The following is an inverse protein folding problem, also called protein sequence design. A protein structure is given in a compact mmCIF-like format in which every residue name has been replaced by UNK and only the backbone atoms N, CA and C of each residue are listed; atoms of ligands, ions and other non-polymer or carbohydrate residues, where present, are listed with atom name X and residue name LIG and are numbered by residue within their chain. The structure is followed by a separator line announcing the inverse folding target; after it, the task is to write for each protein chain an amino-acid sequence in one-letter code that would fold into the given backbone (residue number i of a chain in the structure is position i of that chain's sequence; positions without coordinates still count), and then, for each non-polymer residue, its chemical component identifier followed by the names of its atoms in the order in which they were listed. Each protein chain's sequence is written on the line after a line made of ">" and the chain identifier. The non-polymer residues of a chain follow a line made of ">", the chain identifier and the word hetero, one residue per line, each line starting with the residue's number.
data_IF_854226187947
#
_entry.id   IF_854226187947
#
_cell.length_a   1.000
_cell.length_b   1.000
_cell.length_c   1.000
_cell.angle_alpha   90.00
_cell.angle_beta   90.00
_cell.angle_gamma   90.00
#
_symmetry.space_group_name_H-M   'P 1'
#
loop_
_entity.id
_entity.type
_entity.pdbx_description
1 polymer ?
#
# COMPACT_ATOMS: atom_id res chain seq x y z
N UNK A 1 -1.81 12.26 18.83
CA UNK A 1 -0.55 12.65 17.80
C UNK A 1 -0.60 11.62 16.27
N UNK A 2 -0.80 10.30 17.41
CA UNK A 2 -0.74 8.77 16.54
C UNK A 2 -2.04 9.11 14.99
N UNK A 3 -3.26 9.51 15.52
CA UNK A 3 -4.07 10.13 14.50
C UNK A 3 -3.48 10.92 12.98
N UNK A 4 -2.74 11.49 13.19
CA UNK A 4 -2.36 12.24 11.92
C UNK A 4 -1.53 11.89 11.53
N UNK A 5 -0.88 10.88 12.11
CA UNK A 5 0.26 9.79 11.19
C UNK A 5 -0.14 8.73 10.47
N UNK A 6 -1.69 8.03 11.07
CA UNK A 6 -2.47 7.14 10.79
C UNK A 6 -3.24 8.07 9.50
N UNK A 7 -3.55 9.54 9.56
CA UNK A 7 -4.48 9.65 8.56
C UNK A 7 -3.74 10.65 7.10
N UNK A 8 -2.36 10.64 7.30
CA UNK A 8 -1.32 10.86 6.59
C UNK A 8 -1.21 9.37 5.42
N UNK A 9 -0.90 8.52 5.76
CA UNK A 9 -0.73 7.11 4.94
C UNK A 9 -1.88 7.09 4.18
N UNK A 10 -2.14 6.76 2.99
CA UNK A 10 -3.27 6.56 2.47
C UNK A 10 -2.96 5.33 2.05
N UNK A 11 -3.95 3.94 2.47
CA UNK A 11 -3.97 2.70 1.66
C UNK A 11 -3.75 2.18 0.07
N UNK A 12 -3.80 3.31 -0.42
CA UNK A 12 -3.11 3.37 -1.69
C UNK A 12 -1.93 2.93 -2.31
N UNK A 13 -0.93 3.41 -0.83
CA UNK A 13 0.69 3.34 -1.07
C UNK A 13 1.06 1.68 -1.14
N UNK A 14 0.44 1.25 -0.87
CA UNK A 14 0.37 -0.53 -0.95
C UNK A 14 0.61 -0.64 -2.12
N UNK A 15 -0.20 -0.04 -3.21
CA UNK A 15 0.44 -0.67 -4.48
C UNK A 15 1.86 -0.26 -5.56
N UNK A 16 1.98 1.06 -4.65
CA UNK A 16 3.54 1.29 -4.69
C UNK A 16 4.71 0.84 -3.94
N UNK A 17 4.15 0.49 -3.16
CA UNK A 17 5.15 -0.61 -1.75
C UNK A 17 5.49 -1.96 -2.42
N UNK A 18 4.48 -2.09 -2.98
CA UNK A 18 4.34 -3.69 -3.37
C UNK A 18 5.28 -4.27 -4.57
N UNK A 19 6.12 -3.94 -5.64
CA UNK A 19 6.96 -3.95 -5.92
C UNK A 19 8.21 -3.30 -5.73
N UNK A 20 8.36 -2.67 -4.39
CA UNK A 20 9.53 -2.68 -3.69
C UNK A 20 10.16 -3.90 -2.83
N UNK A 21 8.59 -4.55 -2.32
CA UNK A 21 8.70 -5.48 -1.17
C UNK A 21 9.42 -6.80 -1.66
N UNK A 22 7.98 -6.80 -3.01
CA UNK A 22 8.77 -8.06 -3.94
C UNK A 22 10.21 -7.85 -4.60
N UNK A 23 10.97 -6.80 -4.84
CA UNK A 23 12.10 -7.03 -4.99
C UNK A 23 13.39 -7.23 -3.91
N UNK A 24 12.90 -6.77 -2.45
CA UNK A 24 13.67 -6.80 -1.37
C UNK A 24 13.02 -8.14 -0.61
N UNK A 25 14.00 -9.31 -0.42
CA UNK A 25 13.23 -10.53 -0.07
C UNK A 25 13.22 -9.86 1.44
N UNK A 26 14.09 -9.80 2.19
CA UNK A 26 13.70 -9.49 3.71
C UNK A 26 12.84 -9.30 4.10
N UNK A 27 11.82 -8.02 3.40
CA UNK A 27 10.81 -7.45 3.88
C UNK A 27 9.65 -8.23 3.16
N UNK A 28 9.75 -8.99 1.91
CA UNK A 28 8.44 -10.30 1.44
C UNK A 28 8.26 -11.18 3.03
N UNK A 29 9.63 -11.43 3.67
CA UNK A 29 9.26 -13.07 4.93
C UNK A 29 8.50 -11.62 6.02
N UNK A 30 9.04 -10.66 6.26
CA UNK A 30 8.55 -9.70 7.44
C UNK A 30 7.00 -9.15 7.50
N UNK A 31 6.50 -9.06 6.43
CA UNK A 31 5.12 -8.92 6.46
C UNK A 31 4.55 -9.95 4.71
N UNK A 32 3.32 -10.86 4.88
CA UNK A 32 2.90 -11.07 3.50
C UNK A 32 2.08 -10.24 3.10
N UNK A 33 1.64 -10.32 1.92
CA UNK A 33 0.53 -9.15 1.36
C UNK A 33 -0.55 -10.23 1.01
N UNK A 34 -1.40 -10.33 2.24
CA UNK A 34 -3.43 -10.82 1.97
C UNK A 34 -3.60 -9.99 0.41
N UNK A 35 -4.28 -10.97 -0.76
CA UNK A 35 -4.69 -10.52 -1.62
C UNK A 35 -5.69 -11.34 -1.76
N UNK A 36 -7.28 -10.80 -1.72
CA UNK A 36 -8.18 -11.66 -2.29
C UNK A 36 -8.99 -11.52 -3.69
N UNK A 37 -8.77 -12.68 -4.74
CA UNK A 37 -9.06 -12.58 -6.12
C UNK A 37 -11.17 -12.64 -5.89
N UNK A 38 -11.66 -11.61 -6.59
CA UNK A 38 -13.00 -11.96 -6.53
C UNK A 38 -13.56 -11.34 -7.57
N UNK A 39 -15.06 -12.42 -7.42
CA UNK A 39 -15.62 -12.08 -9.05
C UNK A 39 -16.83 -10.77 -9.07
N UNK A 40 -16.76 -9.49 -9.41
CA UNK A 40 -17.50 -8.87 -9.56
C UNK A 40 -18.93 -8.59 -10.39
N UNK A 41 -20.13 -8.21 -9.61
CA UNK A 41 -21.42 -8.05 -10.50
C UNK A 41 -21.47 -6.96 -10.62
N UNK A 42 -22.03 -6.56 -11.90
CA UNK A 42 -22.67 -4.99 -12.58
C UNK A 42 -22.82 -4.34 -11.60
N UNK A 43 -24.04 -5.11 -10.82
CA UNK A 43 -25.02 -4.20 -9.85
C UNK A 43 -23.99 -3.65 -8.66
N UNK A 44 -22.46 -3.81 -8.48
CA UNK A 44 -21.84 -3.51 -7.30
C UNK A 44 -21.29 -2.27 -8.36
N UNK A 45 -20.80 -2.75 -9.68
CA UNK A 45 -19.97 -2.21 -10.35
C UNK A 45 -20.91 0.03 -10.13
N UNK A 46 -21.65 -0.27 -10.80
CA UNK A 46 -23.12 0.68 -11.32
C UNK A 46 -23.27 1.26 -9.61
N UNK A 47 -23.50 0.62 -8.61
CA UNK A 47 -23.75 1.52 -7.31
C UNK A 47 -22.78 2.09 -6.96
N UNK A 48 -21.30 1.49 -7.36
CA UNK A 48 -20.11 2.46 -6.57
C UNK A 48 -19.81 3.94 -7.74
N UNK A 49 -20.16 3.86 -9.42
CA UNK A 49 -20.23 4.44 -10.33
C UNK A 49 -20.76 5.55 -9.54
N UNK A 50 -22.58 5.26 -9.23
CA UNK A 50 -23.45 6.23 -8.76
C UNK A 50 -23.02 6.93 -7.47
N UNK A 51 -22.71 6.34 -6.83
CA UNK A 51 -21.87 7.23 -5.25
C UNK A 51 -20.44 7.69 -5.57
N UNK A 52 -19.67 7.64 -6.80
CA UNK A 52 -18.50 8.32 -7.02
C UNK A 52 -19.62 9.93 -7.73
N UNK A 53 -20.35 9.83 -8.26
CA UNK A 53 -21.03 10.76 -8.92
C UNK A 53 -21.88 11.42 -8.03
N UNK A 54 -22.95 11.03 -7.57
CA UNK A 54 -23.50 11.87 -6.45
C UNK A 54 -23.30 11.68 -5.23
N UNK A 55 -22.63 10.95 -4.20
CA UNK A 55 -22.55 10.86 -2.95
C UNK A 55 -20.94 11.36 -3.05
N UNK A 56 -20.74 11.65 -4.04
CA UNK A 56 -18.55 11.89 -2.90
C UNK A 56 -18.52 13.35 -3.10
N UNK A 57 -18.57 13.89 -1.93
CA UNK A 57 -18.65 15.27 -1.07
C UNK A 57 -16.96 15.82 -1.33
N UNK A 58 -16.29 14.77 -1.75
CA UNK A 58 -14.77 15.02 -1.41
C UNK A 58 -13.78 14.25 -2.54
N UNK A 59 -13.12 14.72 -3.83
CA UNK A 59 -12.30 14.39 -4.59
C UNK A 59 -11.52 13.19 -4.41
N UNK A 60 -10.57 13.38 -3.49
CA UNK A 60 -10.57 12.41 -2.57
C UNK A 60 -10.79 11.35 -2.23
N UNK A 61 -11.92 11.37 -1.91
CA UNK A 61 -12.89 10.43 -1.03
C UNK A 61 -12.75 8.89 -2.54
N UNK A 62 -12.56 7.64 -1.45
CA UNK A 62 -13.15 6.78 -2.40
C UNK A 62 -14.38 6.00 -1.86
N UNK A 63 -14.96 5.21 -2.67
CA UNK A 63 -15.50 3.73 -2.05
C UNK A 63 -14.82 2.58 -1.46
N UNK A 64 -15.55 2.09 -0.89
CA UNK A 64 -14.91 0.59 -0.41
C UNK A 64 -14.13 -0.04 -1.50
N UNK A 65 -14.73 -0.46 -2.29
CA UNK A 65 -14.34 -0.91 -3.31
C UNK A 65 -12.89 -0.83 -4.54
N UNK A 66 -13.33 0.50 -4.44
CA UNK A 66 -12.38 1.50 -5.31
C UNK A 66 -11.02 2.02 -4.45
N UNK A 67 -11.31 1.58 -3.03
CA UNK A 67 -10.11 1.85 -2.47
C UNK A 67 -9.14 0.59 -2.49
N UNK A 68 -10.04 -0.85 -1.87
CA UNK A 68 -9.30 -1.92 -2.25
C UNK A 68 -8.67 -2.62 -3.60
N UNK A 69 -9.39 -1.91 -4.04
CA UNK A 69 -8.81 -2.11 -5.45
C UNK A 69 -7.33 -1.67 -5.83
N UNK A 70 -7.51 -0.12 -5.67
CA UNK A 70 -6.35 0.73 -5.29
C UNK A 70 -5.05 -0.24 -4.66
N UNK A 71 -5.43 -0.45 -3.22
CA UNK A 71 -4.43 -1.21 -2.61
C UNK A 71 -3.88 -2.60 -3.16
N UNK A 72 -5.02 -2.83 -4.03
CA UNK A 72 -4.09 -4.17 -4.51
C UNK A 72 -4.38 -5.08 -3.41
N UNK A 73 -5.07 -5.20 -2.37
CA UNK A 73 -6.28 -5.88 -1.47
C UNK A 73 -7.00 -6.81 -2.42
N UNK A 74 -7.87 -6.38 -3.09
CA UNK A 74 -8.43 -6.89 -3.96
C UNK A 74 -8.20 -7.40 -5.31
N UNK A 75 -8.25 -8.05 -5.99
CA UNK A 75 -8.31 -8.53 -7.24
C UNK A 75 -10.01 -8.35 -8.09
N UNK A 76 -10.17 -7.96 -8.82
CA UNK A 76 -11.08 -7.84 -9.63
C UNK A 76 -11.28 -8.88 -10.79
N UNK A 77 -12.28 -9.93 -10.81
CA UNK A 77 -12.78 -10.61 -12.00
C UNK A 77 -13.77 -10.22 -12.71
N UNK A 78 -14.05 -10.19 -14.15
CA UNK A 78 -15.47 -10.63 -14.25
C UNK A 78 -15.85 -11.17 -15.67
N UNK A 79 -17.05 -11.20 -15.66
CA UNK A 79 -17.07 -11.62 -17.25
C UNK A 79 -17.07 -11.09 -18.25
N UNK A 80 -16.99 -11.41 -19.51
CA UNK A 80 -16.96 -10.13 -20.50
C UNK A 80 -18.57 -9.76 -20.57
N UNK A 81 -19.49 -10.41 -20.44
CA UNK A 81 -20.88 -9.88 -20.36
C UNK A 81 -20.96 -8.52 -19.54
N UNK A 82 -20.26 -8.31 -18.48
CA UNK A 82 -20.66 -7.25 -17.27
C UNK A 82 -19.95 -5.81 -18.57
N UNK A 83 -19.33 -5.79 -19.36
CA UNK A 83 -19.00 -4.86 -20.03
C UNK A 83 -20.22 -4.56 -20.90
N UNK A 84 -21.39 -5.35 -21.62
CA UNK A 84 -22.28 -5.00 -22.25
C UNK A 84 -23.66 -4.87 -20.92
N UNK A 85 -23.23 -5.39 -20.12
CA UNK A 85 -24.74 -5.16 -18.77
C UNK A 85 -24.46 -3.63 -18.46
N UNK A 86 -22.96 -3.22 -17.96
CA UNK A 86 -22.69 -2.31 -17.48
C UNK A 86 -23.56 -0.62 -18.69
N UNK A 87 -22.72 -1.25 -20.25
CA UNK A 87 -22.82 -0.26 -21.05
C UNK A 87 -24.31 -0.02 -21.03
N UNK A 88 -25.10 -0.67 -21.55
CA UNK A 88 -26.75 -0.92 -20.96
C UNK A 88 -27.37 -0.11 -20.11
N UNK A 89 -26.93 -0.22 -18.65
CA UNK A 89 -27.56 -0.03 -17.44
C UNK A 89 -27.13 1.96 -17.58
N UNK A 90 -25.83 2.01 -18.40
CA UNK A 90 -25.53 3.81 -17.98
C UNK A 90 -26.84 4.27 -18.48
N UNK A 91 -27.08 4.79 -19.53
CA UNK A 91 -28.12 5.47 -19.65
C UNK A 91 -29.47 5.50 -19.20
N UNK A 92 -29.60 4.27 -18.50
CA UNK A 92 -31.04 4.35 -17.65
C UNK A 92 -31.10 4.51 -16.30
N UNK A 93 -29.93 4.52 -15.52
CA UNK A 93 -29.24 5.33 -14.59
C UNK A 93 -29.17 7.25 -14.45
N UNK A 94 -28.57 6.70 -15.96
CA UNK A 94 -28.05 8.55 -16.12
C UNK A 94 -29.82 8.85 -16.11
N UNK A 95 -30.84 8.76 -16.83
CA UNK A 95 -32.18 9.26 -16.94
C UNK A 95 -32.62 8.93 -15.74
N UNK A 96 -32.95 8.01 -14.64
CA UNK A 96 -33.57 7.63 -13.66
C UNK A 96 -32.68 8.64 -12.41
N UNK A 97 -31.97 9.08 -12.55
CA UNK A 97 -31.03 9.93 -11.65
C UNK A 97 -30.78 11.66 -12.02
N UNK A 98 -31.11 11.49 -13.38
CA UNK A 98 -31.03 13.56 -13.55
C UNK A 98 -29.21 13.44 -13.93
N UNK A 99 -28.75 12.59 -13.91
CA UNK A 99 -27.07 12.74 -14.45
C UNK A 99 -26.79 12.42 -15.35
N UNK A 100 -25.61 13.77 -15.96
CA UNK A 100 -24.78 13.28 -17.15
C UNK A 100 -24.31 11.98 -17.54
N UNK A 101 -24.83 11.03 -18.66
CA UNK A 101 -24.38 10.11 -19.24
C UNK A 101 -22.53 9.68 -19.11
N UNK A 102 -22.10 11.07 -20.10
CA UNK A 102 -20.95 11.26 -20.27
C UNK A 102 -20.19 11.32 -18.75
N UNK A 103 -20.79 11.75 -17.59
CA UNK A 103 -20.13 11.22 -16.59
C UNK A 103 -19.83 10.46 -16.24
N UNK A 104 -20.75 9.12 -15.72
CA UNK A 104 -21.39 7.97 -15.37
C UNK A 104 -20.06 7.35 -16.00
N UNK A 105 -20.02 7.29 -17.71
CA UNK A 105 -18.85 6.81 -18.84
C UNK A 105 -17.77 6.78 -18.36
N UNK A 106 -17.28 8.22 -17.88
CA UNK A 106 -15.69 8.37 -17.54
C UNK A 106 -15.68 8.01 -16.21
N UNK A 107 -16.56 7.70 -15.29
CA UNK A 107 -15.95 6.59 -13.98
C UNK A 107 -16.11 5.16 -14.16
N UNK A 108 -16.85 4.79 -15.28
CA UNK A 108 -16.69 3.77 -15.52
C UNK A 108 -15.55 3.51 -16.21
N UNK A 109 -15.17 3.92 -17.33
CA UNK A 109 -13.50 3.91 -18.31
C UNK A 109 -12.13 3.87 -16.73
N UNK A 110 -12.63 4.67 -15.57
CA UNK A 110 -11.61 4.71 -14.79
C UNK A 110 -11.59 2.73 -13.98
N UNK A 111 -12.92 2.83 -13.76
CA UNK A 111 -13.44 1.61 -12.77
C UNK A 111 -13.03 0.37 -13.99
N UNK A 112 -13.06 0.07 -14.81
CA UNK A 112 -12.73 -0.85 -15.73
C UNK A 112 -11.01 -1.30 -15.86
N UNK A 113 -10.45 -0.13 -15.76
CA UNK A 113 -9.25 -0.51 -15.82
C UNK A 113 -8.83 -1.11 -14.87
N UNK A 114 -9.70 -1.64 -13.57
CA UNK A 114 -8.80 -2.65 -12.49
C UNK A 114 -9.71 -3.70 -12.61
N UNK A 115 -10.06 -3.89 -13.41
CA UNK A 115 -11.40 -5.32 -13.83
C UNK A 115 -10.19 -6.07 -14.69
N UNK A 116 -10.01 -7.26 -14.54
CA UNK A 116 -9.86 -8.58 -15.39
C UNK A 116 -10.54 -9.38 -15.47
N UNK A 117 -11.37 -9.04 -17.20
CA UNK A 117 -12.30 -9.77 -18.24
C UNK A 117 -11.87 -11.19 -18.50
N UNK A 118 -12.51 -12.18 -18.27
CA UNK A 118 -12.47 -13.10 -18.89
C UNK A 118 -14.09 -13.51 -19.66
N UNK A 119 -13.69 -14.24 -20.55
CA UNK A 119 -15.17 -15.11 -21.03
C UNK A 119 -15.56 -16.33 -20.36
N UNK A 120 -16.63 -16.21 -20.37
CA UNK A 120 -17.65 -17.16 -19.62
C UNK A 120 -18.78 -17.41 -20.40
N UNK A 121 -18.98 -16.80 -21.88
CA UNK A 121 -20.09 -16.97 -22.77
C UNK A 121 -21.32 -15.97 -22.31
N UNK A 122 -22.48 -15.63 -22.60
CA UNK A 122 -23.51 -14.95 -22.39
C UNK A 122 -24.64 -15.74 -21.69
N UNK A 123 -25.70 -14.93 -21.34
CA UNK A 123 -26.97 -15.60 -20.61
C UNK A 123 -27.43 -16.44 -20.91
N UNK A 124 -27.88 -17.44 -19.84
CA UNK A 124 -28.20 -18.69 -20.09
C UNK A 124 -29.62 -19.34 -19.33
N UNK A 125 -30.47 -19.48 -20.08
CA UNK A 125 -31.85 -19.95 -20.08
C UNK A 125 -32.08 -20.87 -19.11
N UNK A 126 -30.77 -21.88 -18.68
CA UNK A 126 -30.94 -22.86 -17.88
C UNK A 126 -31.13 -22.48 -16.43
N UNK A 127 -30.39 -21.52 -16.18
CA UNK A 127 -30.79 -20.86 -15.10
C UNK A 127 -31.59 -19.96 -14.61
N UNK A 128 -32.10 -19.67 -13.36
CA UNK A 128 -33.18 -18.98 -12.60
C UNK A 128 -33.28 -17.89 -12.96
N UNK A 129 -31.80 -16.93 -12.99
CA UNK A 129 -32.09 -15.98 -13.82
C UNK A 129 -30.73 -15.57 -15.12
N UNK A 130 -30.70 -15.83 -16.40
CA UNK A 130 -30.47 -15.87 -17.36
C UNK A 130 -29.09 -15.34 -17.32
N UNK A 131 -29.19 -13.85 -16.77
CA UNK A 131 -28.25 -12.83 -16.71
C UNK A 131 -27.27 -13.16 -15.69
N UNK A 132 -27.77 -14.06 -15.00
CA UNK A 132 -26.35 -14.34 -13.61
C UNK A 132 -25.87 -15.35 -14.39
N UNK A 133 -26.01 -16.11 -14.94
CA UNK A 133 -25.40 -16.93 -15.16
C UNK A 133 -24.13 -16.59 -15.63
N UNK A 134 -23.43 -15.97 -16.33
CA UNK A 134 -21.86 -16.10 -16.70
C UNK A 134 -21.45 -15.49 -15.46
N UNK A 135 -21.60 -15.17 -14.67
CA UNK A 135 -20.80 -15.19 -13.32
C UNK A 135 -20.55 -16.50 -12.38
N UNK A 136 -21.91 -17.01 -12.26
CA UNK A 136 -22.12 -18.01 -11.82
C UNK A 136 -21.05 -19.29 -12.46
N UNK A 137 -20.71 -19.47 -14.23
CA UNK A 137 -20.07 -19.96 -14.90
C UNK A 137 -18.71 -19.52 -14.38
N UNK A 138 -18.42 -18.34 -14.38
CA UNK A 138 -16.96 -17.72 -14.02
C UNK A 138 -16.54 -18.20 -12.75
N UNK A 139 -17.39 -18.04 -11.71
CA UNK A 139 -17.03 -18.49 -10.29
C UNK A 139 -16.67 -20.29 -10.53
N UNK A 140 -17.45 -20.88 -10.95
CA UNK A 140 -17.05 -22.01 -11.16
C UNK A 140 -16.03 -22.84 -11.57
N UNK A 141 -15.34 -21.79 -12.64
CA UNK A 141 -14.11 -22.27 -13.51
C UNK A 141 -12.94 -21.60 -12.75
N UNK A 142 -13.05 -20.68 -11.75
CA UNK A 142 -11.98 -19.83 -11.11
C UNK A 142 -12.10 -20.50 -9.52
N UNK A 143 -12.97 -20.66 -9.31
CA UNK A 143 -12.92 -20.91 -7.65
C UNK A 143 -13.43 -20.06 -6.92
N UNK A 144 -13.41 -18.81 -7.29
CA UNK A 144 -13.11 -17.17 -6.90
C UNK A 144 -14.95 -17.28 -6.06
N UNK A 145 -15.08 -16.56 -5.07
CA UNK A 145 -16.13 -15.89 -4.79
C UNK A 145 -16.77 -14.21 -5.21
N UNK A 146 -18.35 -14.57 -5.19
CA UNK A 146 -19.08 -13.42 -6.17
C UNK A 146 -19.05 -12.42 -4.92
N UNK A 147 -18.65 -11.11 -5.42
CA UNK A 147 -18.77 -10.35 -4.92
C UNK A 147 -20.29 -9.39 -5.18
N UNK A 148 -21.28 -9.60 -4.79
CA UNK A 148 -22.89 -8.96 -5.14
C UNK A 148 -23.92 -8.79 -3.93
N UNK A 149 -24.72 -7.92 -4.18
CA UNK A 149 -25.86 -7.76 -3.00
C UNK A 149 -27.40 -8.19 -3.66
N UNK A 150 -27.01 -8.83 -4.54
CA UNK A 150 -28.36 -9.43 -5.04
C UNK A 150 -28.34 -10.97 -4.71
N UNK A 151 -29.69 -11.27 -3.71
CA UNK A 151 -30.11 -12.40 -3.28
C UNK A 151 -30.29 -13.55 -4.45
N UNK A 152 -30.73 -13.47 -5.50
CA UNK A 152 -30.52 -14.11 -6.66
C UNK A 152 -29.14 -15.19 -6.96
N UNK A 153 -28.21 -14.38 -6.76
CA UNK A 153 -26.99 -15.36 -6.91
C UNK A 153 -26.66 -16.37 -5.88
N UNK A 154 -27.08 -16.20 -5.09
CA UNK A 154 -26.90 -17.59 -3.71
C UNK A 154 -28.23 -18.36 -4.00
N UNK A 155 -29.16 -18.03 -4.41
CA UNK A 155 -30.10 -19.23 -4.76
C UNK A 155 -30.08 -19.69 -6.21
N UNK A 156 -28.90 -19.77 -6.70
CA UNK A 156 -28.45 -20.32 -8.18
C UNK A 156 -27.67 -21.10 -7.69
N UNK A 157 -26.74 -21.26 -6.15
CA UNK A 157 -25.63 -21.86 -5.63
C UNK A 157 -24.29 -20.83 -6.04
N UNK A 158 -24.55 -19.66 -5.88
CA UNK A 158 -23.37 -18.61 -5.96
C UNK A 158 -22.99 -18.63 -4.84
N UNK A 159 -21.33 -18.96 -4.76
CA UNK A 159 -21.01 -18.50 -3.13
C UNK A 159 -20.59 -17.00 -2.97
N UNK A 160 -21.09 -15.90 -2.10
CA UNK A 160 -21.44 -14.45 -2.22
C UNK A 160 -20.47 -14.11 -1.14
N UNK A 161 -19.74 -13.42 -1.25
CA UNK A 161 -19.04 -12.33 -0.13
C UNK A 161 -19.75 -11.41 0.40
N UNK A 162 -19.94 -11.67 1.64
CA UNK A 162 -20.34 -10.88 3.06
C UNK A 162 -20.15 -9.34 2.92
N UNK A 163 -20.69 -8.13 2.75
CA UNK A 163 -19.97 -6.78 2.80
C UNK A 163 -19.49 -6.56 3.97
N UNK A 164 -19.53 -7.34 4.90
CA UNK A 164 -18.63 -6.81 6.38
C UNK A 164 -17.69 -7.40 6.06
N UNK A 165 -17.07 -8.20 5.22
CA UNK A 165 -15.79 -8.69 4.48
C UNK A 165 -14.60 -7.40 4.03
N UNK A 166 -15.44 -7.06 3.07
CA UNK A 166 -15.21 -5.88 2.50
C UNK A 166 -14.73 -4.77 3.53
N UNK A 167 -15.38 -4.36 4.32
CA UNK A 167 -15.14 -3.26 5.48
C UNK A 167 -14.17 -3.92 6.29
N UNK A 168 -13.45 -5.29 6.51
CA UNK A 168 -12.80 -5.76 7.45
C UNK A 168 -11.11 -5.47 6.78
N UNK A 169 -11.33 -6.27 5.30
CA UNK A 169 -10.45 -5.91 4.09
C UNK A 169 -9.68 -4.52 3.95
N UNK A 170 -10.64 -3.03 4.19
CA UNK A 170 -10.28 -1.99 4.02
C UNK A 170 -9.44 -1.63 5.20
N UNK A 171 -10.32 -2.25 6.64
CA UNK A 171 -9.45 -1.60 7.73
C UNK A 171 -7.95 -2.11 7.22
N UNK A 172 -8.22 -3.83 7.29
CA UNK A 172 -6.74 -4.02 7.12
C UNK A 172 -5.66 -3.63 6.20
N UNK A 173 -5.77 -3.22 4.81
CA UNK A 173 -5.26 -2.22 3.76
C UNK A 173 -5.04 -1.25 4.40
N UNK A 174 -5.64 -0.49 5.24
CA UNK A 174 -5.13 1.07 5.85
C UNK A 174 -4.20 0.35 7.13
N UNK A 175 -4.27 -0.33 7.24
CA UNK A 175 -2.70 -0.95 9.09
C UNK A 175 -2.09 -1.31 8.30
N UNK A 176 -2.17 -1.70 7.21
CA UNK A 176 -0.97 -2.63 6.78
C UNK A 176 -0.19 -1.54 5.65
N UNK A 177 -0.66 -0.70 5.29
CA UNK A 177 -0.12 0.50 4.89
C UNK A 177 0.57 1.32 5.75
N UNK A 178 0.13 1.59 6.42
CA UNK A 178 0.96 2.70 7.75
C UNK A 178 2.10 0.92 8.47
N UNK A 179 1.85 0.12 8.47
CA UNK A 179 2.77 -1.21 8.63
C UNK A 179 4.36 -0.95 7.70
N UNK A 180 3.77 -1.19 6.48
CA UNK A 180 4.70 -1.17 5.37
C UNK A 180 5.39 0.06 5.09
N UNK A 181 4.43 1.29 5.30
CA UNK A 181 5.73 2.45 5.05
C UNK A 181 6.87 3.05 6.12
N UNK A 182 6.49 1.99 7.40
CA UNK A 182 7.35 2.56 8.52
C UNK A 182 8.46 1.70 8.21
N UNK A 183 8.20 0.35 7.77
CA UNK A 183 9.65 -1.10 7.22
C UNK A 183 10.17 -0.45 5.74
N UNK A 184 9.89 0.16 4.97
CA UNK A 184 10.31 0.31 4.11
C UNK A 184 11.41 1.76 4.32
N UNK A 185 10.77 2.99 4.99
CA UNK A 185 11.34 3.76 5.96
C UNK A 185 12.26 3.60 6.39
N UNK A 186 12.42 2.35 7.66
CA UNK A 186 13.40 2.03 8.08
C UNK A 186 14.58 0.89 6.76
N UNK A 187 14.26 0.49 6.51
CA UNK A 187 15.11 -0.66 5.43
C UNK A 187 15.87 0.21 5.18
N UNK A 188 15.26 1.85 4.08
CA UNK A 188 16.37 2.47 3.48
C UNK A 188 16.88 3.01 4.12
N UNK A 189 16.60 4.12 5.64
CA UNK A 189 17.22 4.82 6.44
C UNK A 189 18.66 4.01 6.79
N UNK A 190 18.45 2.34 6.71
CA UNK A 190 19.45 1.51 7.41
C UNK A 190 20.54 1.18 6.37
N UNK A 191 20.06 1.23 5.01
CA UNK A 191 21.06 1.04 3.62
C UNK A 191 21.53 2.42 3.87
N UNK A 192 20.77 3.37 3.39
CA UNK A 192 21.79 4.79 3.69
C UNK A 192 22.65 5.16 4.62
N UNK A 193 22.18 4.63 5.92
CA UNK A 193 22.72 4.58 6.86
C UNK A 193 24.26 3.74 6.72
N UNK A 194 24.14 2.35 6.16
CA UNK A 194 25.18 1.72 6.27
C UNK A 194 26.45 2.08 4.95
N UNK A 195 25.71 2.76 3.77
CA UNK A 195 26.72 2.99 2.55
C UNK A 195 27.64 4.58 3.30
N UNK A 196 26.41 5.20 4.09
CA UNK A 196 27.47 6.68 4.54
C UNK A 196 28.38 6.09 5.95
N UNK A 197 28.31 4.93 6.50
CA UNK A 197 29.24 4.02 7.56
C UNK A 197 30.44 3.72 6.46
N UNK A 198 30.37 3.16 5.47
CA UNK A 198 31.09 2.38 4.47
C UNK A 198 32.14 3.43 3.97
N UNK A 199 31.77 4.08 2.83
CA UNK A 199 32.33 5.37 2.70
C UNK A 199 33.31 6.07 3.79
N UNK A 200 32.77 6.56 4.66
CA UNK A 200 33.56 7.16 5.98
C UNK A 200 34.77 6.04 6.24
N UNK A 201 34.07 4.37 6.38
CA UNK A 201 35.16 3.80 6.62
C UNK A 201 36.75 3.43 5.19
N UNK A 202 35.89 4.08 4.13
CA UNK A 202 37.02 4.17 3.28
C UNK A 202 37.73 5.08 3.20
N UNK A 203 36.80 6.28 3.57
CA UNK A 203 37.78 7.92 3.34
C UNK A 203 38.74 7.52 4.71
N UNK A 204 38.33 7.04 5.95
CA UNK A 204 39.51 6.70 6.91
C UNK A 204 40.48 5.60 6.81
N UNK A 205 40.09 4.76 5.61
CA UNK A 205 41.19 4.03 5.33
C UNK A 205 42.35 4.75 4.39
N UNK A 206 41.74 5.15 3.53
CA UNK A 206 42.43 5.97 2.73
C UNK A 206 43.10 7.33 2.94
N UNK A 207 42.82 7.55 4.05
CA UNK A 207 43.65 8.79 4.79
C UNK A 207 44.55 7.98 6.15
N UNK A 208 44.71 6.95 6.64
CA UNK A 208 45.43 5.93 7.24
C UNK A 208 46.73 5.11 6.09
N UNK A 209 46.06 4.82 4.84
CA UNK A 209 47.08 4.31 3.94
C UNK A 209 48.29 5.15 3.36
N UNK A 210 47.09 7.10 3.18
CA UNK A 210 47.94 7.84 2.53
C UNK A 210 48.78 8.43 4.03
N UNK A 211 48.86 8.21 5.14
CA UNK A 211 49.66 9.03 6.36
C UNK A 211 50.61 7.49 6.66
N UNK A 212 50.65 6.36 6.03
CA UNK A 212 51.44 5.33 5.86
C UNK A 212 52.70 5.56 5.24
N UNK A 213 52.28 6.34 4.02
CA UNK A 213 53.33 6.38 2.96
C UNK A 213 54.33 8.05 3.29
N UNK A 214 54.08 8.44 4.37
CA UNK A 214 54.94 9.58 5.06
C UNK A 214 55.89 9.74 5.38
N UNK A 215 56.94 9.81 5.01
CA UNK A 215 58.30 9.83 5.19
C UNK A 215 58.52 10.54 6.74
N UNK A 216 59.55 9.51 7.71
CA UNK A 216 59.48 9.85 9.47
C UNK A 216 59.89 11.26 9.63
N UNK A 217 60.78 12.26 8.91
CA UNK A 217 60.75 13.33 9.15
C UNK A 217 59.43 14.33 8.87
N UNK A 218 58.46 14.14 7.71
CA UNK A 218 57.47 15.33 8.23
C UNK A 218 56.73 15.42 8.75
N UNK A 219 56.28 13.87 9.90
CA UNK A 219 55.56 13.71 10.92
C UNK A 219 55.52 14.82 12.08
N UNK A 220 57.02 15.01 12.70
CA UNK A 220 56.72 16.48 13.52
C UNK A 220 56.64 17.96 12.82
N UNK A 221 56.45 17.90 11.67
CA UNK A 221 56.25 19.17 10.48
C UNK A 221 54.58 19.46 10.84
N UNK A 222 53.82 18.04 10.46
CA UNK A 222 52.66 18.00 10.12
C UNK A 222 51.80 18.09 11.33
N UNK A 223 52.24 17.61 12.80
CA UNK A 223 52.08 17.41 13.64
C UNK A 223 52.42 19.09 14.45
N UNK A 224 53.56 19.79 13.93
CA UNK A 224 53.77 20.92 14.46
C UNK A 224 52.65 21.89 13.93
N UNK A 225 52.45 21.83 12.37
CA UNK A 225 51.10 22.66 11.89
C UNK A 225 49.77 22.40 12.55
N UNK A 226 49.52 20.72 12.80
CA UNK A 226 48.39 20.28 13.26
C UNK A 226 48.17 21.13 14.62
N UNK A 227 49.25 21.23 15.63
CA UNK A 227 49.62 21.80 16.77
C UNK A 227 49.24 23.72 16.70
N UNK A 228 49.89 24.10 15.72
CA UNK A 228 49.92 25.71 15.72
C UNK A 228 48.49 25.95 14.83
N UNK A 229 47.60 24.95 14.11
CA UNK A 229 46.31 25.31 13.68
C UNK A 229 45.28 25.09 14.84
N UNK A 230 45.58 24.28 15.90
CA UNK A 230 44.95 24.12 16.83
C UNK A 230 45.33 25.18 17.84
N UNK A 231 46.32 25.92 17.84
CA UNK A 231 47.10 27.15 18.91
C UNK A 231 45.93 28.05 18.13
N UNK A 232 45.98 28.56 17.36
CA UNK A 232 45.07 29.68 16.26
C UNK A 232 43.66 29.94 16.57
N UNK A 233 43.48 31.38 17.06
CA UNK A 233 41.97 31.39 17.56
C UNK A 233 40.85 31.01 16.54
N UNK A 234 41.33 31.58 15.59
CA UNK A 234 40.14 31.17 14.57
C UNK A 234 40.03 29.69 13.87
N UNK A 235 40.84 29.04 13.99
CA UNK A 235 40.63 27.35 13.60
C UNK A 235 39.98 26.44 15.15
N UNK A 236 40.28 27.68 16.37
CA UNK A 236 39.43 26.81 17.36
C UNK A 236 37.83 26.88 17.17
N UNK A 237 37.77 28.33 16.80
CA UNK A 237 36.65 28.41 16.69
C UNK A 237 35.75 27.91 15.27
N UNK A 238 36.14 27.55 14.29
CA UNK A 238 36.23 27.18 13.30
C UNK A 238 35.42 25.93 13.41
N UNK A 239 36.55 25.01 14.34
CA UNK A 239 36.69 23.81 14.55
C UNK A 239 35.27 23.00 15.49
N UNK A 240 35.02 24.47 16.25
CA UNK A 240 34.34 24.36 18.09
C UNK A 240 32.83 24.51 16.86
N UNK A 241 33.10 25.46 15.90
CA UNK A 241 31.67 25.56 14.75
C UNK A 241 31.14 24.34 14.27
N UNK A 242 32.44 23.78 13.54
CA UNK A 242 31.92 22.73 12.81
C UNK A 242 31.49 21.16 13.87
N UNK A 243 32.38 21.22 14.64
CA UNK A 243 31.75 20.17 16.31
C UNK A 243 30.51 20.59 16.79
N UNK A 244 30.35 21.63 17.09
CA UNK A 244 28.73 22.02 17.43
C UNK A 244 27.80 22.03 15.72
N UNK A 245 28.25 22.02 14.96
CA UNK A 245 27.35 22.09 13.61
C UNK A 245 26.77 20.57 13.43
N UNK A 246 27.82 19.45 13.75
CA UNK A 246 27.78 17.89 13.61
C UNK A 246 27.02 17.55 14.61
N UNK A 247 27.46 17.42 16.02
CA UNK A 247 26.60 17.49 17.67
C UNK A 247 25.57 17.78 17.30
N UNK A 248 25.39 19.02 17.25
CA UNK A 248 23.97 20.07 17.15
C UNK A 248 22.67 19.65 16.39
N UNK A 249 23.42 19.27 15.36
CA UNK A 249 22.45 18.26 14.26
C UNK A 249 22.18 16.97 14.80
N UNK A 250 23.02 16.50 15.15
CA UNK A 250 22.73 15.10 15.23
C UNK A 250 22.27 14.63 17.00
N UNK A 251 22.40 15.19 18.18
CA UNK A 251 21.55 15.28 19.55
C UNK A 251 20.11 16.19 19.28
N UNK A 252 19.84 16.81 18.57
CA UNK A 252 18.09 17.13 18.17
C UNK A 252 17.40 16.02 17.30
N UNK A 253 18.44 14.79 16.60
CA UNK A 253 17.68 14.24 16.14
C UNK A 253 18.07 12.92 16.81
N UNK A 254 18.60 12.89 17.21
CA UNK A 254 18.86 10.82 18.22
C UNK A 254 17.84 11.31 19.52
N UNK A 255 17.80 12.26 20.12
CA UNK A 255 16.42 11.99 20.99
C UNK A 255 15.26 12.15 20.63
N UNK A 256 15.04 12.92 19.44
CA UNK A 256 13.67 13.14 19.14
C UNK A 256 13.10 11.63 17.85
N UNK A 257 14.34 11.09 17.54
CA UNK A 257 14.55 9.97 16.61
C UNK A 257 14.00 8.62 17.30
N UNK A 258 15.05 8.91 18.54
CA UNK A 258 14.74 8.01 19.62
C UNK A 258 12.81 7.56 20.30
N UNK A 259 12.74 8.76 20.71
CA UNK A 259 11.13 9.26 20.80
C UNK A 259 9.98 8.42 19.91
N UNK A 260 10.66 9.41 18.69
CA UNK A 260 9.25 9.04 17.14
C UNK A 260 8.97 7.38 16.74
N UNK A 261 10.96 7.00 17.15
CA UNK A 261 11.16 5.31 16.80
C UNK A 261 10.28 4.42 18.08
N UNK A 262 10.23 4.69 19.13
CA UNK A 262 9.39 4.29 20.00
C UNK A 262 8.02 4.34 20.14
N UNK A 263 7.10 5.66 19.23
CA UNK A 263 6.20 5.88 19.02
C UNK A 263 5.61 4.93 17.53
N UNK A 264 7.12 4.92 16.84
CA UNK A 264 6.48 4.03 15.23
C UNK A 264 6.49 2.46 15.75
N UNK A 265 7.21 2.14 16.89
CA UNK A 265 7.47 0.70 17.41
C UNK A 265 6.28 0.20 17.98
N UNK A 266 5.43 1.23 18.68
CA UNK A 266 4.10 1.02 19.74
C UNK A 266 2.82 0.98 18.69
N UNK A 267 3.07 2.32 17.36
CA UNK A 267 1.93 2.33 16.10
C UNK A 267 2.41 1.08 15.48
N UNK A 268 3.74 0.55 15.10
CA UNK A 268 3.50 -0.60 14.55
C UNK A 268 3.37 -2.54 14.83
N UNK A 269 3.70 -2.43 15.95
CA UNK A 269 3.15 -3.27 16.68
C UNK A 269 1.53 -2.91 16.90
N UNK A 270 0.99 -2.15 17.60
CA UNK A 270 -0.54 -2.09 17.47
C UNK A 270 -1.01 -2.25 15.85
N UNK A 271 -0.72 -1.38 14.44
CA UNK A 271 -1.01 -2.21 13.42
C UNK A 271 -0.72 -3.24 13.02
N UNK A 272 0.11 -4.24 13.29
CA UNK A 272 0.11 -5.54 12.81
C UNK A 272 -0.84 -6.51 13.63
N UNK A 273 -0.69 -6.41 15.28
CA UNK A 273 -2.01 -6.97 15.73
C UNK A 273 -3.35 -6.51 15.19
N UNK A 274 -3.66 -5.07 14.79
CA UNK A 274 -5.00 -5.03 14.29
C UNK A 274 -4.70 -5.96 13.19
N UNK A 275 -4.08 -5.69 11.93
CA UNK A 275 -3.96 -5.97 10.90
C UNK A 275 -4.43 -7.49 11.04
N UNK A 276 -3.55 -8.51 12.15
CA UNK A 276 -3.72 -10.00 12.09
C UNK A 276 -5.40 -10.43 12.65
N UNK A 277 -5.48 -9.59 13.52
CA UNK A 277 -6.96 -9.43 13.90
C UNK A 277 -8.30 -9.42 12.69
N UNK A 278 -8.08 -8.56 11.94
CA UNK A 278 -8.65 -8.15 11.35
C UNK A 278 -8.36 -9.56 9.96
N UNK A 279 -7.67 -9.93 9.69
CA UNK A 279 -7.01 -10.80 8.82
C UNK A 279 -7.67 -12.48 9.33
N UNK A 280 -7.96 -13.19 10.40
CA UNK A 280 -7.92 -13.58 10.80
C UNK A 280 -9.70 -13.63 11.07
N UNK A 281 -10.66 -12.80 11.21
CA UNK A 281 -11.78 -12.67 11.09
C UNK A 281 -12.46 -12.22 9.68
N UNK A 282 -11.58 -11.68 8.92
CA UNK A 282 -12.00 -11.87 6.91
C UNK A 282 -11.78 -13.18 7.13
N UNK A 283 -11.07 -14.25 6.92
CA UNK A 283 -11.00 -15.41 6.89
C UNK A 283 -11.60 -16.34 7.53
N UNK A 284 -12.20 -16.27 8.92
CA UNK A 284 -13.36 -17.01 9.30
C UNK A 284 -14.85 -16.90 9.01
N UNK A 285 -15.17 -15.49 8.38
CA UNK A 285 -15.90 -15.32 7.54
C UNK A 285 -16.10 -15.72 6.33
N UNK A 286 -15.09 -16.13 5.45
CA UNK A 286 -15.30 -16.58 4.51
C UNK A 286 -15.35 -17.67 4.36
N UNK A 287 -17.10 -17.94 3.53
CA UNK A 287 -17.40 -19.53 3.47
C UNK A 287 -16.38 -20.39 2.96
N UNK A 288 -16.62 -21.51 3.46
CA UNK A 288 -15.66 -22.80 3.16
C UNK A 288 -16.07 -23.54 2.18
N UNK A 289 -14.97 -22.86 1.20
CA UNK A 289 -15.11 -23.98 -0.14
C UNK A 289 -15.21 -25.72 0.08
N UNK A 290 -16.10 -26.17 -0.27
CA UNK A 290 -15.90 -27.85 -0.23
C UNK A 290 -14.97 -28.21 -1.73
N UNK A 291 -13.66 -28.56 -0.97
CA UNK A 291 -12.52 -28.89 -1.60
C UNK A 291 -13.35 -30.07 -2.65
N UNK A 292 -13.71 -29.89 -3.74
CA UNK A 292 -14.14 -31.10 -4.70
C UNK A 292 -12.43 -31.79 -5.27
#
# INVERSE_FOLDING_TARGET
>A
MDDAIFSSIRSDSLATLRPLIERVGILKTLAPLFQLTIVVDANIVLKDILWAVRKRVKVAAKSELVELLHSQTIIAIAPTFLLEEVQKKIPEIAAMHKISTVELEKHWESFRTFIKFIDTGGPDLSFIDPKDAPYIKLQRQTGHLIYSRDSHMTRMGGEVIQPAVMTTLRFYSRHVAVEYTLKVGGVGSLVVAFQTLRLAGRLAKTIFEGVKKIPSYVWPILVGIIVLALLHESTRDGLGRLISQLVGRQRTLGYKLLGHLSEMYVIHEKAKAEAQRQLFTATNNLPQIPTQ
#
